data_IF_060089797315
#
_entry.id   IF_060089797315
#
_cell.length_a   1.000
_cell.length_b   1.000
_cell.length_c   1.000
_cell.angle_alpha   90.00
_cell.angle_beta   90.00
_cell.angle_gamma   90.00
#
_symmetry.space_group_name_H-M   'P 1'
#
loop_
_entity.id
_entity.type
_entity.pdbx_description
1 polymer ?
#
# COMPACT_ATOMS: atom_id res chain seq x y z
N UNK A 1 5.05 1.03 7.63
CA UNK A 1 4.10 1.96 5.67
C UNK A 1 3.99 0.75 5.38
N UNK A 2 2.85 0.81 4.44
CA UNK A 2 2.02 -0.37 3.43
C UNK A 2 1.93 0.03 2.23
N UNK A 3 2.56 -0.78 1.04
CA UNK A 3 2.06 -0.03 0.11
C UNK A 3 1.30 -1.14 -0.71
N UNK A 4 0.17 -1.30 -1.92
CA UNK A 4 -0.69 -2.03 -2.06
C UNK A 4 -0.91 -1.76 -3.61
N UNK A 5 -0.94 -2.52 -4.28
CA UNK A 5 -1.38 -2.77 -6.00
C UNK A 5 -2.54 -3.90 -6.21
N UNK A 6 -2.90 -3.72 -7.54
CA UNK A 6 -3.36 -4.56 -7.87
C UNK A 6 -2.88 -4.80 -9.34
N UNK A 7 -2.81 -5.93 -9.63
CA UNK A 7 -2.57 -6.31 -10.85
C UNK A 7 -3.09 -7.63 -11.78
N UNK A 8 -3.87 -7.61 -13.12
CA UNK A 8 -4.83 -8.61 -13.60
C UNK A 8 -3.82 -10.44 -12.79
N UNK A 9 -4.72 -11.38 -12.66
CA UNK A 9 -3.61 -12.64 -12.29
C UNK A 9 -3.16 -13.08 -13.84
N UNK A 10 -3.81 -12.70 -15.22
CA UNK A 10 -2.92 -13.59 -16.19
C UNK A 10 -1.45 -12.35 -16.22
N UNK A 11 -1.17 -11.29 -15.95
CA UNK A 11 0.03 -10.98 -16.09
C UNK A 11 1.03 -10.85 -15.12
N UNK A 12 -0.03 -11.89 -13.82
CA UNK A 12 0.67 -12.02 -12.51
C UNK A 12 1.72 -13.41 -13.16
N UNK A 13 1.42 -14.50 -13.48
CA UNK A 13 1.34 -15.63 -13.97
C UNK A 13 2.02 -15.86 -15.33
N UNK A 14 3.01 -15.49 -15.70
CA UNK A 14 3.76 -15.25 -16.76
C UNK A 14 3.09 -15.41 -18.00
N UNK A 15 2.25 -14.61 -18.91
CA UNK A 15 2.14 -14.49 -19.91
C UNK A 15 2.98 -13.54 -20.91
N UNK A 16 3.74 -14.40 -21.89
CA UNK A 16 4.74 -13.64 -22.26
C UNK A 16 4.54 -12.22 -23.35
N UNK A 17 3.02 -12.05 -23.08
CA UNK A 17 2.02 -11.03 -23.85
C UNK A 17 1.94 -9.58 -23.01
N UNK A 18 1.93 -9.97 -21.40
CA UNK A 18 1.73 -8.96 -20.36
C UNK A 18 2.52 -8.84 -19.85
N UNK A 19 2.71 -7.84 -18.78
CA UNK A 19 3.38 -7.13 -18.05
C UNK A 19 2.69 -7.30 -16.64
N UNK A 20 3.92 -7.76 -15.72
CA UNK A 20 3.36 -7.66 -14.29
C UNK A 20 3.43 -6.91 -13.76
N UNK A 21 4.00 -5.47 -13.79
CA UNK A 21 3.95 -3.97 -13.28
C UNK A 21 2.96 -3.25 -14.18
N UNK A 22 1.82 -3.77 -14.85
CA UNK A 22 0.70 -3.16 -15.08
C UNK A 22 -0.39 -2.99 -14.05
N UNK A 23 0.06 -2.09 -13.07
CA UNK A 23 -0.91 -1.54 -12.00
C UNK A 23 -2.29 -0.94 -12.27
N UNK A 24 -3.03 -1.99 -12.14
CA UNK A 24 -4.39 -0.92 -12.52
C UNK A 24 -5.56 -0.87 -11.59
N UNK A 25 -6.36 0.03 -11.57
CA UNK A 25 -7.39 0.21 -10.14
C UNK A 25 -8.69 -0.77 -10.54
N UNK A 26 -9.23 -0.98 -11.66
CA UNK A 26 -10.57 -1.53 -11.90
C UNK A 26 -11.69 -1.03 -11.58
N UNK A 27 -11.53 0.28 -11.89
CA UNK A 27 -13.10 0.94 -10.97
C UNK A 27 -13.13 0.52 -9.21
N UNK A 28 -12.07 0.53 -8.74
CA UNK A 28 -11.87 0.60 -7.69
C UNK A 28 -12.98 1.98 -7.12
N UNK A 29 -13.78 1.53 -5.99
CA UNK A 29 -14.56 2.75 -5.28
C UNK A 29 -14.06 2.70 -4.39
N UNK A 30 -13.00 2.55 -3.41
CA UNK A 30 -13.08 2.43 -1.87
C UNK A 30 -11.76 0.99 -1.86
N UNK A 31 -10.74 1.92 -0.79
CA UNK A 31 -9.98 0.94 -0.06
C UNK A 31 -9.76 1.65 1.11
N UNK A 32 -9.71 0.98 2.14
CA UNK A 32 -9.25 0.97 3.37
C UNK A 32 -8.27 -0.42 4.19
N UNK A 33 -7.24 0.40 5.05
CA UNK A 33 -6.84 -0.62 5.78
C UNK A 33 -7.04 -0.70 6.81
N UNK A 34 -7.01 -2.02 7.67
CA UNK A 34 -7.51 -1.92 9.27
C UNK A 34 -6.33 -2.85 10.46
N UNK A 35 -5.56 -2.01 11.10
CA UNK A 35 -4.94 -3.05 11.42
C UNK A 35 -5.50 -3.01 13.15
N UNK A 36 -5.82 -4.30 13.82
CA UNK A 36 -6.12 -4.59 14.62
C UNK A 36 -7.96 -3.68 15.42
N UNK A 37 -8.38 -3.96 14.18
CA UNK A 37 -10.02 -3.30 14.15
C UNK A 37 -9.94 -1.71 13.91
N UNK A 38 -8.93 -1.12 14.03
CA UNK A 38 -8.86 0.02 13.62
C UNK A 38 -8.45 0.38 12.36
N UNK A 39 -9.22 1.15 11.68
CA UNK A 39 -9.62 1.68 10.39
C UNK A 39 -8.45 2.82 10.11
N UNK A 40 -7.44 2.53 9.00
CA UNK A 40 -6.42 3.59 8.32
C UNK A 40 -6.44 3.72 6.69
N UNK A 41 -7.08 5.31 6.90
CA UNK A 41 -7.59 6.29 6.87
C UNK A 41 -8.73 5.96 8.04
N UNK A 42 -9.10 6.77 8.85
CA UNK A 42 -10.48 6.57 10.01
C UNK A 42 -11.72 6.63 9.08
N UNK A 43 -11.45 7.42 7.92
CA UNK A 43 -12.40 7.66 6.60
C UNK A 43 -11.75 6.45 5.50
N UNK A 44 -12.65 5.73 4.71
CA UNK A 44 -11.56 4.79 3.98
C UNK A 44 -11.68 6.02 2.42
N UNK A 45 -10.80 5.79 1.97
CA UNK A 45 -10.31 5.85 0.47
C UNK A 45 -11.28 6.41 -0.39
N UNK A 46 -11.72 7.19 -1.14
CA UNK A 46 -12.68 7.10 -1.93
C UNK A 46 -11.95 7.31 -3.27
N UNK A 47 -12.27 6.35 -4.16
CA UNK A 47 -11.22 6.70 -5.51
C UNK A 47 -11.96 6.71 -6.52
N UNK A 48 -11.66 7.76 -7.42
CA UNK A 48 -12.47 8.24 -8.64
C UNK A 48 -11.40 8.50 -9.30
N UNK A 49 -11.46 7.28 -10.54
CA UNK A 49 -10.53 7.90 -11.78
C UNK A 49 -11.15 8.36 -13.32
N UNK A 50 -12.10 8.70 -13.03
CA UNK A 50 -12.92 9.41 -13.96
C UNK A 50 -13.20 10.77 -13.61
N UNK A 51 -13.71 11.07 -12.26
CA UNK A 51 -13.88 12.22 -11.82
C UNK A 51 -12.66 13.12 -11.19
N UNK A 52 -11.31 12.55 -11.57
CA UNK A 52 -10.67 13.09 -11.07
C UNK A 52 -9.81 13.47 -9.46
N UNK A 53 -10.34 12.35 -8.51
CA UNK A 53 -10.08 12.14 -7.01
C UNK A 53 -8.99 11.36 -6.81
N UNK A 54 -8.53 10.54 -8.08
CA UNK A 54 -6.80 9.93 -8.03
C UNK A 54 -6.04 10.92 -7.34
N UNK A 55 -6.12 12.44 -7.51
CA UNK A 55 -5.48 13.13 -7.38
C UNK A 55 -5.09 12.61 -5.66
N UNK A 56 -5.90 12.40 -4.63
CA UNK A 56 -5.73 12.54 -3.10
C UNK A 56 -4.80 11.74 -2.86
N UNK A 57 -5.44 10.22 -4.05
CA UNK A 57 -4.12 9.22 -3.90
C UNK A 57 -3.20 9.08 -4.34
N UNK A 58 -2.48 9.68 -5.20
CA UNK A 58 -1.30 10.60 -5.60
C UNK A 58 -0.60 11.15 -4.76
N UNK A 59 -0.62 12.25 -4.12
CA UNK A 59 -0.57 12.66 -3.09
C UNK A 59 -0.19 12.09 -1.93
N UNK A 60 -1.31 11.56 -1.90
CA UNK A 60 -0.81 10.41 -0.41
C UNK A 60 0.06 9.50 -0.72
N UNK A 61 0.80 9.13 -2.00
CA UNK A 61 1.72 7.92 -2.50
C UNK A 61 2.81 8.89 -2.43
N UNK A 62 2.65 10.16 -2.92
CA UNK A 62 4.32 10.98 -2.49
C UNK A 62 4.22 11.17 -0.66
N UNK A 63 3.53 11.69 -0.33
CA UNK A 63 3.46 11.73 1.49
C UNK A 63 3.97 10.46 2.27
N UNK A 64 3.45 9.08 1.90
CA UNK A 64 3.80 8.09 2.56
C UNK A 64 5.32 7.78 2.15
N UNK A 65 5.64 7.91 1.14
CA UNK A 65 7.77 7.87 0.28
C UNK A 65 8.31 9.21 0.71
N UNK A 66 7.23 9.79 0.98
CA UNK A 66 8.18 11.58 2.20
C UNK A 66 8.85 12.28 0.44
N UNK A 67 8.29 12.26 0.12
CA UNK A 67 8.54 12.85 -1.60
C UNK A 67 7.71 14.10 -2.30
N UNK A 68 6.44 14.02 -1.23
CA UNK A 68 5.26 15.56 -1.12
C UNK A 68 6.46 16.73 -1.01
N UNK A 69 7.58 16.75 -0.19
CA UNK A 69 7.81 17.94 0.64
C UNK A 69 9.18 17.91 0.48
N UNK A 70 10.05 16.89 -0.52
CA UNK A 70 11.19 17.00 -0.64
C UNK A 70 11.08 17.81 -1.65
N UNK A 71 13.07 18.80 -1.86
CA UNK A 71 13.25 19.08 -2.56
C UNK A 71 13.38 18.26 -4.09
N UNK A 72 13.12 18.84 -5.43
CA UNK A 72 13.13 17.65 -6.30
C UNK A 72 12.40 15.99 -5.89
N UNK A 73 11.39 16.04 -4.95
CA UNK A 73 10.59 14.97 -4.31
C UNK A 73 9.31 14.53 -6.03
N UNK A 74 9.75 13.62 -6.92
CA UNK A 74 8.78 13.00 -7.67
C UNK A 74 9.44 11.51 -7.64
N UNK A 75 7.99 10.88 -8.52
CA UNK A 75 7.77 9.38 -9.03
C UNK A 75 8.34 9.90 -10.61
N UNK A 76 8.76 8.31 -11.05
CA UNK A 76 9.50 8.41 -12.30
C UNK A 76 8.02 8.36 -13.38
N UNK A 77 7.07 8.54 -12.62
CA UNK A 77 5.88 8.89 -13.56
C UNK A 77 4.95 9.54 -12.87
N UNK A 78 4.07 10.27 -13.76
CA UNK A 78 3.55 11.67 -13.50
C UNK A 78 2.11 11.15 -13.33
N UNK A 79 1.20 12.17 -12.97
CA UNK A 79 -0.22 11.18 -12.44
C UNK A 79 -1.14 10.94 -13.37
N UNK A 80 -0.77 11.42 -14.71
CA UNK A 80 -1.42 10.24 -16.02
C UNK A 80 -1.44 8.93 -15.95
N UNK A 81 0.60 8.66 -16.08
CA UNK A 81 0.62 7.56 -15.97
C UNK A 81 0.55 6.60 -14.36
N UNK A 82 0.32 7.39 -12.98
CA UNK A 82 -0.36 7.03 -12.41
C UNK A 82 -1.62 6.39 -12.69
N UNK A 83 -2.62 6.98 -12.73
CA UNK A 83 -4.18 6.27 -13.53
C UNK A 83 -4.35 4.84 -14.27
N UNK A 84 -3.13 5.08 -15.34
CA UNK A 84 -3.11 4.46 -16.40
C UNK A 84 -2.65 2.85 -16.08
N UNK A 85 -1.36 3.05 -15.51
CA UNK A 85 -0.28 1.85 -15.20
C UNK A 85 0.22 1.01 -13.92
N UNK A 86 -0.14 2.91 -13.08
CA UNK A 86 0.85 2.63 -11.87
C UNK A 86 0.30 2.88 -10.80
N UNK A 87 -1.05 2.25 -10.42
CA UNK A 87 -2.03 2.48 -9.67
C UNK A 87 -1.36 1.93 -8.23
N UNK A 88 -0.75 2.79 -7.32
CA UNK A 88 -0.25 1.84 -6.22
C UNK A 88 -0.78 3.28 -4.63
N UNK A 89 -1.78 1.78 -3.58
CA UNK A 89 -1.85 2.74 -2.51
C UNK A 89 -1.11 2.42 -1.53
N UNK A 90 -0.94 3.61 -0.96
CA UNK A 90 0.01 3.69 0.13
C UNK A 90 -0.48 4.36 1.57
N UNK A 91 0.08 3.80 2.42
CA UNK A 91 -0.95 3.58 3.99
C UNK A 91 0.46 3.91 4.49
N UNK A 92 0.63 5.10 5.84
CA UNK A 92 1.67 4.85 6.76
C UNK A 92 0.93 4.36 7.51
N UNK A 93 1.58 3.21 8.25
CA UNK A 93 1.26 2.38 9.25
C UNK A 93 2.10 2.98 10.54
N UNK A 94 2.66 3.57 10.86
CA UNK A 94 3.86 4.23 11.51
C UNK A 94 3.28 4.19 12.53
N UNK A 95 3.64 3.59 14.15
CA UNK A 95 3.09 4.57 15.50
C UNK A 95 2.86 5.78 15.46
N UNK A 96 3.87 6.66 15.07
CA UNK A 96 3.70 8.11 15.17
C UNK A 96 2.26 8.57 13.88
N UNK A 97 2.92 8.24 12.53
CA UNK A 97 1.71 8.19 11.40
C UNK A 97 0.08 7.67 11.97
N UNK A 98 -0.30 6.64 12.46
CA UNK A 98 -1.36 5.89 13.08
C UNK A 98 -1.84 6.86 13.95
N UNK A 99 -1.44 7.47 15.19
CA UNK A 99 -1.59 8.08 16.03
C UNK A 99 -2.11 7.01 17.32
N UNK A 100 -1.01 6.33 16.86
CA UNK A 100 -1.00 5.33 18.30
C UNK A 100 0.24 4.96 19.09
N UNK A 101 0.31 5.43 19.78
CA UNK A 101 1.28 5.40 21.22
C UNK A 101 2.53 6.27 20.85
N UNK A 102 2.30 7.13 21.82
CA UNK A 102 4.10 8.11 22.18
C UNK A 102 4.84 7.11 22.26
N UNK A 103 4.74 5.88 22.56
CA UNK A 103 6.14 5.15 23.33
C UNK A 103 6.64 4.28 22.05
N UNK A 104 6.11 4.39 20.82
CA UNK A 104 6.62 3.82 19.64
C UNK A 104 7.22 2.10 19.34
N UNK A 105 5.99 1.06 20.81
CA UNK A 105 6.37 0.09 21.01
C UNK A 105 5.87 -1.08 20.13
N UNK A 106 7.06 -1.66 19.51
CA UNK A 106 6.92 -2.91 18.14
C UNK A 106 5.08 -3.80 18.36
N UNK A 107 4.47 -3.80 17.48
CA UNK A 107 2.96 -4.50 18.01
C UNK A 107 3.25 -5.32 17.07
N UNK A 108 3.00 -6.76 17.14
CA UNK A 108 2.19 -7.76 15.86
C UNK A 108 0.93 -7.87 16.39
N UNK A 109 0.04 -7.67 14.96
CA UNK A 109 -1.09 -7.46 15.12
C UNK A 109 -1.48 -7.83 13.46
N UNK A 110 -3.27 -8.01 13.12
CA UNK A 110 -3.21 -8.41 11.95
C UNK A 110 -3.67 -7.25 11.23
N UNK A 111 -3.21 -7.12 9.76
CA UNK A 111 -3.76 -6.01 8.73
C UNK A 111 -4.37 -6.83 7.87
N UNK A 112 -6.13 -5.59 7.56
CA UNK A 112 -7.00 -6.43 6.72
C UNK A 112 -6.88 -5.19 5.77
N UNK A 113 -6.99 -5.83 4.63
CA UNK A 113 -7.40 -4.37 3.49
C UNK A 113 -8.36 -4.68 3.25
N UNK A 114 -9.24 -3.98 2.48
CA UNK A 114 -11.17 -4.25 2.43
C UNK A 114 -10.78 -3.29 0.74
N UNK A 115 -11.47 -3.61 -0.34
CA UNK A 115 -12.10 -3.33 -1.49
C UNK A 115 -13.03 -3.10 -1.54
N UNK A 116 -13.74 -2.07 -2.60
CA UNK A 116 -14.53 -2.18 -3.02
C UNK A 116 -15.32 -1.64 -4.48
N UNK A 117 -15.49 -2.02 -5.57
CA UNK A 117 -15.64 -1.76 -7.05
C UNK A 117 -16.92 -1.47 -7.45
N UNK A 118 -16.64 -0.82 -8.41
CA UNK A 118 -18.16 -0.09 -8.70
C UNK A 118 -18.76 -1.10 -9.88
N UNK A 119 -17.67 -1.80 -10.44
CA UNK A 119 -18.10 -2.89 -11.32
C UNK A 119 -18.12 -4.32 -11.50
N UNK A 120 -18.35 -5.36 -11.78
CA UNK A 120 -18.31 -6.27 -11.51
C UNK A 120 -16.43 -6.72 -12.34
N UNK A 121 -16.09 -7.44 -11.66
CA UNK A 121 -14.24 -7.72 -12.41
C UNK A 121 -14.61 -8.63 -13.22
N UNK A 122 -14.27 -8.44 -14.44
CA UNK A 122 -14.13 -9.38 -15.80
C UNK A 122 -13.04 -10.39 -15.64
N UNK A 123 -11.93 -10.38 -14.93
CA UNK A 123 -10.78 -10.38 -14.55
C UNK A 123 -10.65 -10.65 -13.62
N UNK A 124 -9.92 -12.57 -12.87
CA UNK A 124 -9.24 -12.69 -11.53
C UNK A 124 -8.21 -11.13 -11.46
N UNK A 125 -8.01 -10.56 -10.06
CA UNK A 125 -7.01 -9.48 -9.55
C UNK A 125 -6.30 -10.47 -8.70
N UNK A 126 -4.73 -10.12 -8.86
CA UNK A 126 -3.77 -10.30 -7.94
C UNK A 126 -3.55 -9.47 -7.26
N UNK A 127 -3.76 -9.31 -5.90
CA UNK A 127 -3.22 -8.33 -5.36
C UNK A 127 -1.75 -8.51 -4.62
N UNK A 128 -0.69 -7.23 -4.90
CA UNK A 128 0.33 -7.63 -4.02
C UNK A 128 0.55 -6.11 -2.94
N UNK A 129 1.61 -6.39 -1.90
CA UNK A 129 1.48 -5.48 -0.90
C UNK A 129 3.45 -5.85 -0.55
N UNK A 130 3.47 -4.55 -0.37
CA UNK A 130 4.83 -4.39 -0.15
C UNK A 130 4.66 -3.55 1.11
N UNK A 131 5.38 -4.66 2.44
CA UNK A 131 5.18 -3.77 4.07
C UNK A 131 6.89 -3.36 4.37
N UNK A 132 6.65 -2.10 4.62
CA UNK A 132 8.19 -1.71 5.71
C UNK A 132 7.38 -1.52 6.89
N UNK A 133 7.98 -2.44 7.72
CA UNK A 133 7.92 -2.16 9.47
C UNK A 133 9.27 -2.31 10.22
N UNK A 134 9.34 -1.72 11.68
CA UNK A 134 10.58 -1.89 12.74
C UNK A 134 10.37 -3.14 13.29
N UNK A 135 11.62 -3.57 13.11
CA UNK A 135 11.81 -5.11 13.76
C UNK A 135 13.14 -4.77 14.95
N UNK A 136 12.39 -5.43 16.30
CA UNK A 136 13.57 -5.70 17.29
C UNK A 136 14.46 -7.16 17.00
N UNK A 137 15.70 -6.35 17.06
CA UNK A 137 16.73 -7.87 16.69
C UNK A 137 17.97 -7.85 18.24
N UNK A 138 17.89 -9.05 18.55
CA UNK A 138 18.96 -9.46 19.32
C UNK A 138 20.27 -10.79 19.58
N UNK A 139 21.12 -9.84 19.40
CA UNK A 139 22.20 -11.03 19.60
C UNK A 139 22.31 -11.48 20.74
N UNK A 140 22.14 -12.88 21.19
CA UNK A 140 22.49 -13.28 22.49
C UNK A 140 24.45 -13.70 22.66
N UNK A 141 24.41 -13.86 23.57
CA UNK A 141 25.77 -14.30 24.15
C UNK A 141 26.04 -15.43 23.64
N UNK A 142 25.75 -16.26 23.09
CA UNK A 142 25.71 -17.37 21.90
C UNK A 142 25.88 -17.12 20.49
N UNK A 143 25.73 -15.78 19.88
CA UNK A 143 26.10 -14.94 18.83
C UNK A 143 24.99 -15.89 17.49
N UNK A 144 23.62 -15.98 18.28
CA UNK A 144 22.43 -16.19 18.07
C UNK A 144 21.40 -15.44 17.40
N UNK A 145 20.88 -15.08 16.54
CA UNK A 145 20.30 -13.90 15.80
C UNK A 145 18.67 -14.02 16.07
N UNK A 146 17.99 -13.30 17.72
CA UNK A 146 16.89 -13.36 17.61
C UNK A 146 16.10 -12.03 17.28
N UNK A 147 14.89 -12.45 16.59
CA UNK A 147 14.20 -11.19 15.85
C UNK A 147 12.33 -11.78 16.60
N UNK A 148 12.03 -10.33 16.62
CA UNK A 148 10.47 -10.42 16.90
C UNK A 148 9.44 -10.92 16.23
N UNK A 149 9.73 -11.23 14.73
CA UNK A 149 8.65 -11.65 13.38
C UNK A 149 9.66 -13.07 12.89
N UNK A 150 8.37 -13.55 12.60
CA UNK A 150 8.68 -14.85 11.69
C UNK A 150 8.77 -14.65 10.34
N UNK A 151 10.12 -14.81 9.72
CA UNK A 151 10.08 -14.89 8.32
C UNK A 151 9.21 -16.26 7.28
#
# INVERSE_FOLDING_TARGET
MLIFALVESDSFHEHLHTNPFNFVDKNLTQISVQVDCVSFPSKPYQVDFETGRSLEHFDGLLDVLGKKHAPGGSLPFDRDGYAKCHTFFAFDLSPSGCGRDALGLIKQGNVTISLQFAKPLEKTLMGVSLLYFDFLMEINTFRQLLTDFVA
#
